data_IF_056725453569
#
_entry.id   IF_056725453569
#
_cell.length_a   1.000
_cell.length_b   1.000
_cell.length_c   1.000
_cell.angle_alpha   90.00
_cell.angle_beta   90.00
_cell.angle_gamma   90.00
#
_symmetry.space_group_name_H-M   'P 1'
#
loop_
_entity.id
_entity.type
_entity.pdbx_description
1 polymer ?
#
# COMPACT_ATOMS: atom_id res chain seq x y z
N UNK A 1 -12.54 21.93 -2.49
CA UNK A 1 -11.69 20.61 -2.42
C UNK A 1 -11.62 19.54 -2.15
N UNK A 2 -11.58 18.48 -3.08
CA UNK A 2 -11.76 17.49 -1.93
C UNK A 2 -11.13 15.80 -1.99
N UNK A 3 -9.81 16.34 -2.32
CA UNK A 3 -8.64 15.74 -2.26
C UNK A 3 -7.78 15.13 -1.03
N UNK A 4 -7.34 14.05 -1.36
CA UNK A 4 -6.41 13.65 0.40
C UNK A 4 -5.17 13.87 0.84
N UNK A 5 -4.75 14.07 1.77
CA UNK A 5 -3.18 13.93 1.65
C UNK A 5 -2.03 12.89 1.61
N UNK A 6 -1.22 12.04 1.28
CA UNK A 6 -0.80 11.44 1.06
C UNK A 6 0.48 11.41 1.62
N UNK A 7 0.90 11.40 2.91
CA UNK A 7 1.89 11.07 2.93
C UNK A 7 2.87 9.74 2.72
N UNK A 8 3.98 9.98 2.33
CA UNK A 8 5.27 8.71 1.89
C UNK A 8 6.30 9.06 2.47
N UNK A 9 6.79 8.51 3.61
CA UNK A 9 8.07 8.46 4.12
C UNK A 9 8.76 7.74 3.31
N UNK A 10 10.11 8.02 3.47
CA UNK A 10 11.32 7.29 2.22
C UNK A 10 11.63 5.53 3.18
N UNK A 11 10.67 5.66 3.80
CA UNK A 11 10.79 3.82 4.53
C UNK A 11 10.16 3.38 3.98
N UNK A 12 8.68 4.10 3.14
CA UNK A 12 7.96 2.98 2.30
C UNK A 12 8.78 2.47 1.25
N UNK A 13 9.36 3.42 0.28
CA UNK A 13 10.07 3.05 -0.68
C UNK A 13 11.20 2.35 -0.48
N UNK A 14 11.80 2.39 0.95
CA UNK A 14 12.75 1.25 1.16
C UNK A 14 12.34 -0.07 1.12
N UNK A 15 11.58 -0.14 1.66
CA UNK A 15 10.58 -1.78 2.01
C UNK A 15 10.09 -2.10 0.74
N UNK A 16 9.67 -1.50 -0.87
CA UNK A 16 9.12 -1.52 -1.97
C UNK A 16 10.55 -2.32 -2.10
N UNK A 17 11.78 -1.57 -1.79
CA UNK A 17 12.98 -2.12 -2.92
C UNK A 17 13.62 -3.45 -2.31
N UNK A 18 13.39 -3.78 -1.24
CA UNK A 18 13.46 -5.49 -0.82
C UNK A 18 12.69 -6.38 -1.51
N UNK A 19 11.53 -6.13 -1.66
CA UNK A 19 11.02 -6.79 -3.00
C UNK A 19 11.86 -6.89 -4.38
N UNK A 20 13.06 -6.42 -4.21
CA UNK A 20 13.43 -6.32 -5.71
C UNK A 20 14.17 -7.67 -6.53
N UNK A 21 14.37 -8.27 -5.89
CA UNK A 21 15.44 -10.03 -6.07
C UNK A 21 14.44 -10.38 -6.18
N UNK A 22 13.07 -10.39 -5.96
CA UNK A 22 11.95 -11.53 -6.29
C UNK A 22 11.54 -11.39 -7.54
N UNK A 23 12.17 -10.01 -8.46
CA UNK A 23 11.46 -10.07 -9.89
C UNK A 23 12.59 -9.50 -10.99
N UNK A 24 12.30 -9.49 -11.81
CA UNK A 24 12.98 -9.52 -13.21
C UNK A 24 13.30 -7.38 -13.30
N UNK A 25 13.72 -6.97 -13.89
CA UNK A 25 13.97 -5.60 -13.78
C UNK A 25 12.89 -4.92 -14.29
N UNK A 26 12.30 -5.56 -15.45
CA UNK A 26 10.87 -4.89 -15.82
C UNK A 26 9.66 -5.13 -14.96
N UNK A 27 9.68 -6.70 -14.74
CA UNK A 27 8.27 -6.86 -13.56
C UNK A 27 8.65 -5.89 -12.64
N UNK A 28 9.71 -5.58 -12.17
CA UNK A 28 10.09 -5.03 -10.91
C UNK A 28 9.54 -3.30 -11.11
N UNK A 29 9.57 -2.63 -11.99
CA UNK A 29 9.00 -1.25 -12.76
C UNK A 29 7.83 -1.57 -13.10
N UNK A 30 7.05 -2.74 -13.41
CA UNK A 30 5.60 -3.13 -13.20
C UNK A 30 5.04 -2.93 -11.72
N UNK A 31 5.39 -3.17 -10.88
CA UNK A 31 5.24 -3.17 -9.44
C UNK A 31 4.84 -1.82 -9.10
N UNK A 32 6.73 -1.08 -9.25
CA UNK A 32 6.54 0.18 -8.72
C UNK A 32 5.40 0.89 -9.11
N UNK A 33 5.07 0.84 -10.64
CA UNK A 33 3.98 1.65 -11.27
C UNK A 33 2.49 1.37 -10.67
N UNK A 34 2.46 0.16 -9.98
CA UNK A 34 1.18 -0.52 -9.72
C UNK A 34 0.74 0.35 -8.49
N UNK A 35 2.17 0.30 -7.57
CA UNK A 35 2.14 0.90 -6.48
C UNK A 35 1.60 2.68 -6.66
N UNK A 36 3.04 3.24 -7.44
CA UNK A 36 2.58 4.61 -7.64
C UNK A 36 0.99 4.43 -8.03
N UNK A 37 0.28 4.23 -8.67
CA UNK A 37 -1.36 4.14 -9.13
C UNK A 37 -2.10 3.82 -7.88
N UNK A 38 -1.46 3.29 -7.07
CA UNK A 38 -1.85 3.20 -5.73
C UNK A 38 -2.26 3.76 -5.15
N UNK A 39 -1.39 4.36 -4.73
CA UNK A 39 -0.83 6.29 -4.05
C UNK A 39 -1.83 7.40 -4.68
N UNK A 40 -1.90 6.54 -6.25
CA UNK A 40 -2.61 8.46 -6.92
C UNK A 40 -4.35 8.05 -6.76
N UNK A 41 -4.64 6.82 -6.50
CA UNK A 41 -5.83 6.49 -5.87
C UNK A 41 -6.45 7.57 -4.65
N UNK A 42 -5.47 7.31 -3.68
CA UNK A 42 -5.90 7.31 -2.45
C UNK A 42 -5.91 9.43 -2.46
N UNK A 43 -4.98 9.51 -3.47
CA UNK A 43 -4.86 10.70 -2.87
C UNK A 43 -6.24 11.56 -3.73
N UNK A 44 -6.79 11.18 -4.55
CA UNK A 44 -7.82 11.83 -4.80
C UNK A 44 -9.71 10.81 -4.25
N UNK A 45 -9.33 9.85 -3.81
CA UNK A 45 -10.67 9.22 -2.92
C UNK A 45 -10.29 8.89 -1.58
N UNK A 46 -9.39 8.79 -1.25
CA UNK A 46 -9.19 8.03 0.00
C UNK A 46 -9.37 6.64 0.14
N UNK A 47 -10.01 6.02 -0.96
CA UNK A 47 -10.07 4.39 -0.88
C UNK A 47 -9.53 4.26 -2.37
N UNK A 48 -9.50 2.66 -1.97
CA UNK A 48 -8.71 2.10 -3.61
C UNK A 48 -10.35 1.84 -4.21
N UNK A 49 -10.97 1.84 -5.15
CA UNK A 49 -11.95 1.78 -5.63
C UNK A 49 -11.73 0.63 -6.74
N UNK A 50 -10.27 0.10 -6.71
CA UNK A 50 -10.47 -0.74 -7.70
C UNK A 50 -10.78 -2.32 -7.48
N UNK A 51 -11.82 -2.65 -7.72
CA UNK A 51 -11.67 -4.14 -7.18
C UNK A 51 -10.90 -5.02 -7.11
N UNK A 52 -10.22 -5.00 -8.66
CA UNK A 52 -8.77 -6.05 -8.70
C UNK A 52 -7.81 -6.28 -7.77
N UNK A 53 -7.62 -5.18 -6.75
CA UNK A 53 -6.45 -5.13 -5.84
C UNK A 53 -7.12 -5.56 -4.40
N UNK A 54 -8.31 -5.97 -4.13
CA UNK A 54 -8.38 -6.80 -3.03
C UNK A 54 -8.27 -6.04 -1.80
N UNK A 55 -8.82 -4.55 -1.46
CA UNK A 55 -8.41 -3.44 -0.66
C UNK A 55 -8.92 -3.94 0.36
N UNK A 56 -8.69 -3.84 1.72
CA UNK A 56 -9.36 -4.70 3.22
C UNK A 56 -8.51 -4.21 4.45
N UNK A 57 -9.44 -4.07 5.48
CA UNK A 57 -8.80 -3.75 6.91
C UNK A 57 -8.00 -4.85 7.22
N UNK A 58 -6.55 -4.97 8.11
CA UNK A 58 -5.92 -5.66 8.41
C UNK A 58 -6.51 -5.97 9.69
N UNK A 59 -6.56 -7.48 10.07
CA UNK A 59 -7.10 -7.74 11.36
C UNK A 59 -6.17 -8.47 12.33
N UNK A 60 -5.06 -8.53 11.80
CA UNK A 60 -4.10 -9.07 12.46
C UNK A 60 -2.44 -8.16 13.66
N UNK A 61 -2.05 -7.82 14.33
CA UNK A 61 -1.14 -7.94 14.74
C UNK A 61 0.18 -7.39 13.46
N UNK A 62 0.58 -6.11 13.69
CA UNK A 62 0.24 -5.02 14.59
C UNK A 62 -0.56 -3.94 13.82
N UNK A 63 -0.88 -4.45 12.97
CA UNK A 63 -1.78 -3.32 12.42
C UNK A 63 -3.45 -3.68 12.16
N UNK A 64 -3.96 -4.24 13.69
CA UNK A 64 -5.15 -4.51 13.99
C UNK A 64 -6.20 -3.67 14.60
N UNK A 65 -6.20 -2.44 14.27
CA UNK A 65 -6.90 -1.06 14.88
C UNK A 65 -8.03 -0.76 14.11
N UNK A 66 -8.37 -1.14 12.91
CA UNK A 66 -9.54 -0.43 12.09
C UNK A 66 -8.84 -0.10 11.49
N UNK A 67 -8.18 0.55 11.10
CA UNK A 67 -7.52 2.07 10.74
C UNK A 67 -6.05 1.66 9.42
N UNK A 68 -5.42 0.53 9.87
CA UNK A 68 -4.29 0.15 8.35
C UNK A 68 -5.47 -0.84 7.54
N UNK A 69 -5.08 -0.54 6.15
CA UNK A 69 -5.87 -1.29 5.52
C UNK A 69 -4.32 -1.56 4.46
N UNK A 70 -5.08 -2.85 3.44
CA UNK A 70 -3.77 -3.30 2.67
C UNK A 70 -4.90 -3.61 1.29
N UNK A 71 -4.01 -3.33 0.12
CA UNK A 71 -4.14 -3.56 -1.12
C UNK A 71 -3.31 -4.85 -1.75
N UNK A 72 -3.41 -5.33 -2.71
CA UNK A 72 -3.21 -6.45 -3.16
C UNK A 72 -3.14 -6.09 -4.82
N UNK A 73 -1.71 -5.83 -4.86
CA UNK A 73 -1.51 -4.75 -6.21
C UNK A 73 -0.08 -5.83 -6.87
N UNK A 74 -0.31 -5.82 -8.09
CA UNK A 74 0.51 -5.67 -9.17
C UNK A 74 -0.16 -7.51 -9.58
N UNK A 75 0.86 -8.88 -8.79
CA UNK A 75 0.57 -10.29 -8.78
C UNK A 75 0.15 -10.84 -7.31
N UNK A 76 -0.96 -9.98 -7.24
CA UNK A 76 -1.53 -10.40 -5.86
C UNK A 76 -0.48 -10.30 -4.42
N UNK A 77 0.70 -10.40 -4.51
CA UNK A 77 1.52 -10.72 -3.83
C UNK A 77 2.30 -9.17 -3.60
N UNK A 78 2.21 -8.28 -3.95
CA UNK A 78 2.85 -6.86 -4.21
C UNK A 78 1.71 -6.11 -2.51
N UNK A 79 2.04 -6.39 -1.48
CA UNK A 79 0.92 -5.38 -0.59
C UNK A 79 1.28 -4.31 0.16
N UNK A 80 0.48 -3.31 -0.28
CA UNK A 80 0.72 -2.05 0.08
C UNK A 80 -0.30 -1.51 1.34
N UNK A 81 0.63 -1.12 2.44
CA UNK A 81 -0.18 -0.90 3.83
C UNK A 81 -0.14 0.14 4.18
N UNK A 82 -1.34 0.93 4.32
CA UNK A 82 -1.30 1.97 4.87
C UNK A 82 -2.36 2.76 5.66
N UNK A 83 -2.35 3.56 6.36
CA UNK A 83 -3.11 3.87 7.56
C UNK A 83 -4.22 5.19 7.22
N UNK A 84 -5.24 4.96 7.39
CA UNK A 84 -6.35 5.90 7.06
C UNK A 84 -6.68 6.82 8.66
N UNK A 85 -6.51 8.12 7.87
CA UNK A 85 -7.66 8.85 9.31
C UNK A 85 -8.12 9.80 8.58
N UNK A 86 -9.42 9.30 8.67
CA UNK A 86 -10.43 10.03 8.08
C UNK A 86 -11.05 10.92 8.62
N UNK A 87 -11.00 11.51 9.80
CA UNK A 87 -10.89 12.67 10.66
C UNK A 87 -10.19 13.83 9.94
N UNK A 88 -9.01 13.60 9.48
CA UNK A 88 -7.98 14.43 9.19
C UNK A 88 -8.02 14.54 7.44
N UNK A 89 -8.59 13.65 6.68
CA UNK A 89 -7.88 13.23 5.16
C UNK A 89 -6.35 13.13 5.15
N UNK A 90 -6.18 12.40 5.95
CA UNK A 90 -4.59 12.12 5.88
C UNK A 90 -4.45 10.68 5.54
N UNK A 91 -3.79 10.13 4.91
CA UNK A 91 -3.20 8.99 4.45
C UNK A 91 -1.33 8.97 4.81
N UNK A 92 -1.10 8.05 5.33
CA UNK A 92 0.24 7.69 5.24
C UNK A 92 0.18 6.40 5.41
N UNK A 93 1.80 5.86 3.88
CA UNK A 93 1.87 5.12 3.26
C UNK A 93 2.67 4.15 4.38
N UNK A 94 2.54 3.27 4.69
CA UNK A 94 3.35 2.18 5.82
C UNK A 94 4.53 1.45 5.45
N UNK A 95 4.32 0.67 4.32
CA UNK A 95 5.28 -0.21 3.50
C UNK A 95 5.01 -0.85 2.45
N UNK A 96 5.24 -1.70 1.61
CA UNK A 96 4.89 -2.49 1.08
C UNK A 96 5.75 -3.73 1.13
N UNK A 97 5.05 -4.82 0.88
CA UNK A 97 5.87 -6.59 1.81
C UNK A 97 4.97 -7.32 0.59
N UNK A 98 5.92 -8.52 1.05
CA UNK A 98 4.89 -9.98 0.34
C UNK A 98 4.14 -10.42 1.43
N UNK A 99 3.62 -11.55 0.95
CA UNK A 99 3.03 -12.23 1.98
C UNK A 99 3.85 -12.80 3.16
N UNK A 100 5.02 -13.07 3.18
CA UNK A 100 6.48 -13.56 4.15
C UNK A 100 7.39 -12.28 4.84
N UNK A 101 6.60 -10.96 4.44
CA UNK A 101 7.31 -10.12 4.99
C UNK A 101 6.49 -9.11 5.49
N UNK A 102 5.33 -9.24 5.53
CA UNK A 102 4.21 -7.89 6.30
C UNK A 102 4.12 -8.80 7.52
N UNK A 103 4.83 -7.91 8.35
CA UNK A 103 4.69 -7.78 9.81
C UNK A 103 2.89 -8.39 10.22
N UNK A 104 3.47 -9.29 11.02
CA UNK A 104 2.25 -10.28 11.58
C UNK A 104 1.95 -11.41 10.66
N UNK A 105 2.86 -11.83 9.92
CA UNK A 105 1.90 -12.79 9.20
C UNK A 105 2.78 -13.97 9.57
#
# INVERSE_FOLDING_TARGET
MSGWQVKVPRYFWQTMAELRPKYSHSEYVEAVNAVKDCIAELAQTGTIAESGWNDHVLLHPPYNDGQHREAHTYDDDVLVVYFVRERNRVIRMVGVFDHRSIPGA
#
